data_IF_971263267298
#
_entry.id   IF_971263267298
#
_cell.length_a   1.000
_cell.length_b   1.000
_cell.length_c   1.000
_cell.angle_alpha   90.00
_cell.angle_beta   90.00
_cell.angle_gamma   90.00
#
_symmetry.space_group_name_H-M   'P 1'
#
loop_
_entity.id
_entity.type
_entity.pdbx_description
1 polymer ?
#
# COMPACT_ATOMS: atom_id res chain seq x y z
N UNK A 1 -15.39 3.80 5.53
CA UNK A 1 -15.61 4.84 6.03
C UNK A 1 -15.34 6.02 4.72
N UNK A 2 -15.64 6.98 5.18
CA UNK A 2 -15.39 7.98 3.70
C UNK A 2 -14.66 9.28 4.36
N UNK A 3 -13.52 9.38 4.00
CA UNK A 3 -12.80 10.33 4.56
C UNK A 3 -12.38 11.98 3.68
N UNK A 4 -12.00 13.16 4.34
CA UNK A 4 -12.09 14.35 3.79
C UNK A 4 -10.71 14.58 3.11
N UNK A 5 -10.99 15.04 2.08
CA UNK A 5 -9.90 15.47 1.34
C UNK A 5 -8.43 16.01 2.00
N UNK A 6 -8.71 16.24 3.43
CA UNK A 6 -7.41 16.72 3.74
C UNK A 6 -7.15 15.66 4.34
N UNK A 7 -7.69 14.53 5.24
CA UNK A 7 -7.34 13.29 5.89
C UNK A 7 -6.30 12.72 4.28
N UNK A 8 -6.98 12.67 3.57
CA UNK A 8 -6.08 11.84 2.14
C UNK A 8 -4.85 12.32 1.88
N UNK A 9 -5.01 14.03 1.66
CA UNK A 9 -3.76 14.66 1.69
C UNK A 9 -2.50 14.54 2.63
N UNK A 10 -2.86 14.69 3.81
CA UNK A 10 -1.87 14.27 5.01
C UNK A 10 -1.32 13.35 4.74
N UNK A 11 -1.67 12.30 4.57
CA UNK A 11 -1.89 10.96 4.80
C UNK A 11 -0.60 10.77 3.38
N UNK A 12 -1.40 11.32 2.34
CA UNK A 12 -0.03 11.01 1.07
C UNK A 12 0.80 11.63 1.31
N UNK A 13 0.99 12.80 1.86
CA UNK A 13 2.28 13.72 2.10
C UNK A 13 3.25 12.70 3.00
N UNK A 14 2.37 12.55 4.22
CA UNK A 14 3.06 11.00 5.22
C UNK A 14 3.63 10.08 4.50
N UNK A 15 3.26 9.40 3.24
CA UNK A 15 3.47 7.87 3.11
C UNK A 15 4.74 8.42 1.91
N UNK A 16 4.47 9.78 0.97
CA UNK A 16 5.31 9.92 0.27
C UNK A 16 6.53 10.72 0.85
N UNK A 17 6.90 11.47 1.92
CA UNK A 17 8.13 12.03 2.67
C UNK A 17 8.64 10.75 3.55
N UNK A 18 7.94 9.64 4.07
CA UNK A 18 8.43 8.54 4.57
C UNK A 18 9.06 7.35 3.24
N UNK A 19 8.32 7.32 2.52
CA UNK A 19 8.72 6.11 1.21
C UNK A 19 9.66 6.81 0.10
N UNK A 20 9.45 7.54 -0.06
CA UNK A 20 10.14 8.85 -1.16
C UNK A 20 9.93 7.70 -2.19
N UNK A 21 11.42 7.55 -2.94
CA UNK A 21 11.36 6.64 -4.53
C UNK A 21 11.33 5.51 -3.74
N UNK A 22 11.23 4.94 -2.67
CA UNK A 22 10.46 3.35 -2.81
C UNK A 22 9.30 2.94 -3.53
N UNK A 23 8.70 4.11 -3.73
CA UNK A 23 7.21 3.54 -3.92
C UNK A 23 7.41 3.65 -5.87
N UNK A 24 8.17 4.31 -6.61
CA UNK A 24 8.52 3.66 -8.23
C UNK A 24 8.30 2.39 -8.31
N UNK A 25 9.22 1.51 -7.28
CA UNK A 25 9.83 0.07 -7.70
C UNK A 25 7.97 -0.92 -7.26
N UNK A 26 7.13 -0.74 -7.02
CA UNK A 26 6.04 -0.86 -6.59
C UNK A 26 5.44 -1.52 -7.82
N UNK A 27 5.58 -3.07 -7.80
CA UNK A 27 4.24 -3.80 -8.65
C UNK A 27 3.09 -3.37 -8.45
N UNK A 28 2.01 -3.47 -8.98
CA UNK A 28 1.12 -3.11 -9.29
C UNK A 28 0.15 -4.02 -7.78
N UNK A 29 0.27 -5.24 -7.43
CA UNK A 29 -0.07 -6.16 -6.79
C UNK A 29 0.36 -5.43 -5.41
N UNK A 30 1.47 -5.15 -5.27
CA UNK A 30 1.85 -4.37 -4.10
C UNK A 30 1.82 -3.26 -3.55
N UNK A 31 1.02 -2.12 -4.66
CA UNK A 31 0.59 -1.08 -4.82
C UNK A 31 -0.96 -1.54 -3.68
N UNK A 32 -1.47 -2.14 -4.26
CA UNK A 32 -2.92 -2.16 -3.66
C UNK A 32 -2.75 -2.74 -2.39
N UNK A 33 -1.86 -3.65 -2.11
CA UNK A 33 -1.93 -4.27 -0.65
C UNK A 33 -1.63 -2.93 -0.04
N UNK A 34 -0.10 -1.98 -0.53
CA UNK A 34 0.18 -1.00 0.57
C UNK A 34 -1.07 -0.47 0.89
N UNK A 35 -1.58 -0.06 -0.07
CA UNK A 35 -3.05 0.96 -0.29
C UNK A 35 -4.01 0.35 0.96
N UNK A 36 -4.74 -0.77 0.27
CA UNK A 36 -5.53 -1.91 1.70
C UNK A 36 -4.92 -1.48 3.34
N UNK A 37 -3.23 -1.71 3.65
CA UNK A 37 -2.90 -1.56 4.49
C UNK A 37 -3.27 0.45 4.76
N UNK A 38 -2.86 0.91 4.35
CA UNK A 38 -2.34 2.42 4.92
C UNK A 38 -4.22 2.56 4.86
N UNK A 39 -5.29 2.29 4.15
CA UNK A 39 -6.60 2.41 4.57
C UNK A 39 -6.64 1.94 5.95
N UNK A 40 -6.22 0.72 6.22
CA UNK A 40 -6.41 0.29 8.06
C UNK A 40 -6.02 1.37 8.72
N UNK A 41 -5.04 1.52 8.36
CA UNK A 41 -4.32 2.39 9.15
C UNK A 41 -5.23 3.78 9.77
N UNK A 42 -5.70 3.82 8.43
CA UNK A 42 -6.78 5.37 8.49
C UNK A 42 -7.93 5.01 9.02
N UNK A 43 -8.10 3.49 9.50
CA UNK A 43 -10.00 2.97 10.58
C UNK A 43 -9.27 2.71 11.43
N UNK A 44 -7.88 2.36 11.94
CA UNK A 44 -7.42 2.13 13.22
C UNK A 44 -6.69 3.53 14.55
N UNK A 45 -6.81 4.62 13.56
CA UNK A 45 -6.12 5.97 13.99
C UNK A 45 -7.78 7.01 13.77
N UNK A 46 -8.75 6.08 13.46
CA UNK A 46 -9.89 6.80 13.40
C UNK A 46 -10.29 7.91 12.27
N UNK A 47 -9.60 7.94 11.75
CA UNK A 47 -10.02 9.11 10.14
C UNK A 47 -8.22 9.64 10.52
N UNK A 48 -7.42 9.87 12.07
CA UNK A 48 -7.01 11.08 11.94
C UNK A 48 -5.51 10.69 11.32
N UNK A 49 -5.15 11.01 10.45
CA UNK A 49 -4.31 10.90 9.34
C UNK A 49 -2.85 11.13 10.50
N UNK A 50 -2.66 12.25 10.76
CA UNK A 50 -1.86 13.14 11.78
C UNK A 50 -1.22 12.05 12.48
N UNK A 51 -1.93 11.34 13.54
CA UNK A 51 -1.47 10.69 14.31
C UNK A 51 -0.99 9.03 13.73
N UNK A 52 -0.97 8.77 12.52
CA UNK A 52 -0.10 7.53 12.29
C UNK A 52 1.34 8.27 11.49
N UNK A 53 1.99 7.35 12.35
CA UNK A 53 3.74 7.25 12.52
C UNK A 53 4.63 7.11 11.27
N UNK A 54 5.64 7.15 10.98
CA UNK A 54 6.91 7.29 10.26
C UNK A 54 6.78 5.48 10.15
N UNK A 55 6.70 4.97 11.40
CA UNK A 55 7.23 3.34 11.72
C UNK A 55 6.14 2.40 11.02
N UNK A 56 4.66 2.90 11.11
CA UNK A 56 3.57 1.97 10.91
C UNK A 56 3.62 2.28 9.81
N UNK A 57 3.85 3.34 8.84
CA UNK A 57 3.77 3.22 6.86
C UNK A 57 5.14 2.73 6.77
N UNK A 58 5.98 2.66 7.29
CA UNK A 58 6.87 1.74 6.90
C UNK A 58 6.27 -0.11 6.86
N UNK A 59 6.26 0.20 8.16
CA UNK A 59 5.61 -1.59 8.25
C UNK A 59 4.58 -2.25 7.76
N UNK A 60 3.76 -1.19 6.92
CA UNK A 60 3.11 -1.48 5.76
C UNK A 60 3.20 -1.47 4.60
N UNK A 61 4.57 -0.68 4.48
CA UNK A 61 5.39 -0.89 3.54
C UNK A 61 6.07 -2.35 2.78
N UNK A 62 6.82 -2.70 4.20
CA UNK A 62 7.55 -4.28 4.63
C UNK A 62 5.87 -5.33 4.36
N UNK A 63 5.12 -5.17 4.83
CA UNK A 63 3.65 -6.20 4.76
C UNK A 63 3.72 -6.13 3.17
N UNK A 64 3.37 -4.79 2.53
CA UNK A 64 3.38 -5.08 0.76
C UNK A 64 4.18 -5.91 0.24
N UNK A 65 5.65 -5.58 0.43
CA UNK A 65 6.96 -5.79 0.26
C UNK A 65 7.50 -7.41 0.40
N UNK A 66 6.70 -8.28 1.17
CA UNK A 66 7.68 -9.07 1.75
C UNK A 66 7.74 -10.38 0.87
N UNK A 67 7.59 -10.30 -0.21
CA UNK A 67 7.59 -11.09 -1.71
C UNK A 67 8.92 -11.45 -1.89
N UNK A 68 9.74 -10.23 -1.99
CA UNK A 68 10.98 -10.01 -2.78
C UNK A 68 11.79 -10.84 -3.07
N UNK A 69 12.27 -12.31 -2.54
CA UNK A 69 13.12 -13.02 -2.62
C UNK A 69 12.39 -14.48 -2.90
N UNK A 70 11.36 -14.65 -3.37
CA UNK A 70 11.11 -15.98 -4.15
C UNK A 70 9.95 -15.73 -5.13
N UNK A 71 10.19 -16.30 -6.48
CA UNK A 71 9.46 -16.04 -8.01
C UNK A 71 7.86 -16.82 -8.20
N UNK A 72 7.99 -18.12 -7.37
CA UNK A 72 7.43 -18.86 -7.20
C UNK A 72 6.15 -18.95 -6.70
N UNK A 73 5.47 -18.43 -5.33
CA UNK A 73 4.33 -18.65 -4.54
C UNK A 73 3.21 -17.64 -3.99
N UNK A 74 3.65 -16.47 -4.78
CA UNK A 74 2.21 -15.39 -4.35
C UNK A 74 1.61 -15.08 -5.76
N UNK A 75 2.28 -15.74 -6.98
CA UNK A 75 1.80 -15.11 -7.85
C UNK A 75 1.00 -16.49 -9.35
N UNK A 76 1.14 -17.32 -8.89
CA UNK A 76 0.92 -18.57 -9.34
C UNK A 76 -1.14 -18.81 -10.07
N UNK A 77 -1.13 -17.89 -9.10
CA UNK A 77 -2.91 -18.21 -9.18
C UNK A 77 -4.12 -16.04 -9.59
N UNK A 78 -3.10 -15.64 -10.67
CA UNK A 78 -3.62 -14.44 -10.78
C UNK A 78 -3.20 -13.53 -12.54
N UNK A 79 -2.63 -14.59 -13.13
CA UNK A 79 -2.53 -14.10 -15.21
C UNK A 79 -3.16 -15.32 -15.35
N UNK A 80 -4.74 -15.28 -15.16
CA UNK A 80 -5.56 -15.90 -15.76
C UNK A 80 -7.19 -15.31 -15.78
N UNK A 81 -6.55 -13.40 -16.21
CA UNK A 81 -7.38 -12.51 -16.60
C UNK A 81 -6.57 -11.67 -17.18
N UNK A 82 -6.19 -11.79 -17.77
CA UNK A 82 -6.28 -10.78 -19.32
C UNK A 82 -5.26 -11.68 -20.71
N UNK A 83 -5.74 -12.73 -21.35
CA UNK A 83 -5.59 -13.26 -22.45
C UNK A 83 -6.01 -14.69 -22.62
N UNK A 84 -7.35 -14.63 -23.04
CA UNK A 84 -8.15 -15.27 -23.42
C UNK A 84 -9.01 -13.97 -24.99
N UNK A 85 -8.58 -13.81 -25.85
CA UNK A 85 -8.97 -13.58 -27.43
C UNK A 85 -9.17 -14.72 -27.61
N UNK A 86 -10.26 -15.27 -27.74
CA UNK A 86 -10.74 -15.91 -28.70
C UNK A 86 -12.13 -15.89 -29.21
#
# INVERSE_FOLDING_TARGET
MEYDTKQLEILMHKVAFTLGNKLEGLLYQQKNILDNHLNNLMIDHNGQAESITSDEIVGAFEIATIHNGHPDYFLCGWEDYKDKSL
#
